data_IF_397782184836
#
_entry.id   IF_397782184836
#
_cell.length_a   1.000
_cell.length_b   1.000
_cell.length_c   1.000
_cell.angle_alpha   90.00
_cell.angle_beta   90.00
_cell.angle_gamma   90.00
#
_symmetry.space_group_name_H-M   'P 1'
#
loop_
_entity.id
_entity.type
_entity.pdbx_description
1 polymer ?
#
# COMPACT_ATOMS: atom_id res chain seq x y z
N UNK A 1 12.07 -12.76 -9.54
CA UNK A 1 11.73 -13.61 -8.41
C UNK A 1 11.71 -13.23 -6.85
N UNK A 2 12.76 -12.37 -6.32
CA UNK A 2 12.87 -12.01 -4.90
C UNK A 2 11.89 -10.89 -4.73
N UNK A 3 11.14 -9.91 -5.66
CA UNK A 3 10.40 -8.77 -5.41
C UNK A 3 8.91 -9.31 -5.22
N UNK A 4 8.48 -10.42 -6.10
CA UNK A 4 7.16 -11.35 -5.78
C UNK A 4 7.15 -11.83 -4.49
N UNK A 5 8.23 -12.44 -3.95
CA UNK A 5 8.20 -13.36 -2.58
C UNK A 5 7.74 -12.24 -1.52
N UNK A 6 8.18 -10.77 -1.50
CA UNK A 6 8.18 -9.77 -0.63
C UNK A 6 6.92 -9.55 -0.65
N UNK A 7 6.28 -9.20 -2.16
CA UNK A 7 4.56 -8.67 -2.64
C UNK A 7 3.99 -9.68 -1.68
N UNK A 8 4.14 -10.86 -2.06
CA UNK A 8 3.21 -12.28 -1.64
C UNK A 8 3.33 -12.19 0.10
N UNK A 9 4.06 -12.17 0.55
CA UNK A 9 3.88 -11.60 1.71
C UNK A 9 3.41 -10.61 2.41
N UNK A 10 3.83 -9.53 1.78
CA UNK A 10 2.91 -8.20 2.00
C UNK A 10 1.10 -8.21 1.66
N UNK A 11 0.35 -9.13 0.83
CA UNK A 11 -0.77 -9.62 0.74
C UNK A 11 -1.24 -10.52 1.66
N UNK A 12 -0.21 -11.75 2.06
CA UNK A 12 -0.52 -12.18 3.28
C UNK A 12 -0.59 -11.49 4.65
N UNK A 13 -0.01 -10.28 4.66
CA UNK A 13 -0.06 -9.80 5.95
C UNK A 13 -1.02 -8.50 5.87
N UNK A 14 -1.51 -8.06 4.69
CA UNK A 14 -2.16 -6.92 4.59
C UNK A 14 -3.77 -6.29 5.58
N UNK A 15 -4.14 -7.87 5.89
CA UNK A 15 -5.24 -7.81 6.46
C UNK A 15 -5.18 -7.33 7.81
N UNK A 16 -3.85 -7.12 8.50
CA UNK A 16 -3.59 -7.17 9.99
C UNK A 16 -3.67 -5.50 9.70
N UNK A 17 -3.48 -4.75 8.82
CA UNK A 17 -3.56 -2.91 8.66
C UNK A 17 -4.78 -2.85 8.50
N UNK A 18 -6.20 -3.65 8.47
CA UNK A 18 -7.54 -3.28 8.05
C UNK A 18 -8.31 -2.24 9.05
N UNK A 19 -8.77 -1.52 9.10
CA UNK A 19 -9.27 -0.08 9.61
C UNK A 19 -9.72 -0.21 11.04
N UNK A 20 -10.52 -1.33 11.68
CA UNK A 20 -10.73 -1.76 13.10
C UNK A 20 -9.54 -2.70 14.13
N UNK A 21 -8.25 -2.84 12.75
CA UNK A 21 -7.33 -3.10 13.94
C UNK A 21 -6.42 -2.38 14.56
N UNK A 22 -5.99 -2.52 15.98
CA UNK A 22 -5.26 -1.70 16.80
C UNK A 22 -3.81 -1.50 16.27
N UNK A 23 -3.62 -0.40 16.33
CA UNK A 23 -2.45 -0.52 15.75
C UNK A 23 -1.36 -0.97 16.48
N UNK A 24 -1.29 -1.35 17.84
CA UNK A 24 -0.44 -1.64 18.39
C UNK A 24 -0.08 -3.31 17.94
N UNK A 25 -0.86 -3.87 17.14
CA UNK A 25 -1.03 -5.16 17.04
C UNK A 25 -0.35 -5.08 15.28
N UNK A 26 -0.22 -3.68 14.39
CA UNK A 26 0.26 -4.10 13.32
C UNK A 26 1.41 -4.53 12.89
N UNK A 27 2.34 -5.17 11.88
CA UNK A 27 3.10 -5.65 12.49
C UNK A 27 4.27 -4.61 11.39
N UNK A 28 3.84 -3.26 11.42
CA UNK A 28 4.74 -2.16 11.18
C UNK A 28 6.30 -2.35 10.80
N UNK A 29 7.34 -3.14 12.35
CA UNK A 29 8.35 -3.04 11.68
C UNK A 29 8.61 -3.86 10.89
N UNK A 30 7.58 -4.73 10.48
CA UNK A 30 8.52 -6.42 10.10
C UNK A 30 7.94 -5.55 8.50
N UNK A 31 6.81 -4.73 7.94
CA UNK A 31 6.84 -4.78 6.59
C UNK A 31 7.59 -3.29 6.75
N UNK A 32 8.29 -2.35 7.11
CA UNK A 32 8.83 -1.94 7.26
C UNK A 32 10.56 -2.27 6.76
N UNK A 33 10.96 -3.78 8.09
CA UNK A 33 11.88 -4.26 7.41
C UNK A 33 12.09 -4.75 5.86
N UNK A 34 10.75 -5.71 5.73
CA UNK A 34 10.36 -5.63 4.48
C UNK A 34 10.71 -5.35 3.02
N UNK A 35 10.19 -3.74 3.68
CA UNK A 35 10.72 -2.88 2.09
C UNK A 35 11.61 -2.87 1.96
N UNK A 36 12.38 -2.30 3.02
CA UNK A 36 14.13 -2.13 3.12
C UNK A 36 14.58 -3.43 2.06
N UNK A 37 14.32 -4.57 2.73
CA UNK A 37 14.88 -6.25 1.88
C UNK A 37 14.63 -5.70 0.62
N UNK A 38 13.46 -5.34 0.20
CA UNK A 38 13.17 -5.56 -1.11
C UNK A 38 13.71 -4.59 -1.52
N UNK A 39 14.15 -2.91 -1.58
CA UNK A 39 15.42 -1.71 -2.09
C UNK A 39 16.48 -2.46 -2.14
N UNK A 40 17.14 -3.27 -1.83
CA UNK A 40 18.26 -4.03 -1.98
C UNK A 40 17.92 -5.16 -3.10
N UNK A 41 16.92 -5.79 -3.00
CA UNK A 41 16.96 -6.76 -3.90
C UNK A 41 16.12 -5.96 -5.48
N UNK A 42 15.64 -5.05 -5.05
CA UNK A 42 16.04 -4.22 -6.23
C UNK A 42 17.38 -3.33 -7.28
N UNK A 43 18.29 -3.15 -5.94
CA UNK A 43 18.75 -2.08 -6.43
C UNK A 43 20.22 -3.48 -6.88
N UNK A 44 20.14 -4.45 -6.45
CA UNK A 44 21.28 -5.95 -6.96
C UNK A 44 20.53 -6.18 -8.18
N UNK A 45 19.34 -6.11 -8.64
CA UNK A 45 18.43 -6.64 -9.82
C UNK A 45 18.39 -5.36 -10.90
N UNK A 46 18.79 -4.01 -10.46
CA UNK A 46 19.43 -3.11 -11.44
C UNK A 46 20.82 -3.04 -11.75
N UNK A 47 21.63 -3.76 -10.87
CA UNK A 47 23.65 -3.20 -10.92
C UNK A 47 23.46 -4.74 -11.87
N UNK A 48 22.36 -5.38 -11.70
CA UNK A 48 23.03 -7.23 -12.58
C UNK A 48 22.32 -6.71 -13.80
N UNK A 49 21.07 -5.87 -14.31
CA UNK A 49 20.19 -5.98 -15.24
C UNK A 49 21.10 -4.83 -16.48
N UNK A 50 21.62 -3.61 -15.83
CA UNK A 50 22.61 -2.64 -16.58
C UNK A 50 23.36 -3.29 -17.35
N UNK A 51 24.20 -4.63 -16.54
CA UNK A 51 25.53 -5.32 -17.45
C UNK A 51 24.97 -6.13 -18.06
N UNK A 52 23.89 -6.20 -18.52
CA UNK A 52 23.01 -7.48 -19.55
C UNK A 52 23.07 -6.91 -20.62
N UNK A 53 22.91 -7.42 -22.06
CA UNK A 53 22.67 -7.20 -23.20
C UNK A 53 20.96 -6.90 -23.23
N UNK A 54 20.51 -6.15 -23.87
CA UNK A 54 19.42 -5.54 -23.95
C UNK A 54 18.74 -6.94 -25.01
N UNK A 55 17.69 -7.26 -23.95
CA UNK A 55 16.94 -8.57 -24.15
C UNK A 55 15.27 -8.30 -24.98
N UNK A 56 14.98 -8.68 -25.71
CA UNK A 56 13.43 -8.46 -25.31
C UNK A 56 12.59 -9.08 -24.32
N UNK A 57 13.13 -10.25 -24.08
CA UNK A 57 12.64 -11.49 -23.00
C UNK A 57 12.67 -10.98 -21.66
N UNK A 58 14.28 -10.21 -21.76
CA UNK A 58 14.44 -9.22 -20.36
C UNK A 58 13.22 -8.20 -20.21
N UNK A 59 12.78 -7.32 -21.06
CA UNK A 59 11.83 -6.16 -20.95
C UNK A 59 10.79 -6.68 -20.55
N UNK A 60 10.37 -7.49 -21.72
CA UNK A 60 8.97 -8.44 -21.58
C UNK A 60 9.01 -9.24 -19.80
N UNK A 61 9.75 -9.27 -19.12
CA UNK A 61 9.81 -9.73 -17.72
C UNK A 61 9.80 -8.60 -17.19
N UNK A 62 10.46 -7.55 -17.09
CA UNK A 62 10.26 -6.59 -16.78
C UNK A 62 8.94 -5.78 -16.17
N UNK A 63 8.60 -5.63 -17.93
CA UNK A 63 7.01 -5.05 -17.98
C UNK A 63 5.96 -5.92 -16.92
N UNK A 64 6.20 -7.12 -17.73
CA UNK A 64 5.13 -8.98 -16.97
C UNK A 64 4.77 -8.67 -15.70
N UNK A 65 6.32 -8.37 -14.92
CA UNK A 65 6.49 -8.27 -13.47
C UNK A 65 5.94 -7.39 -12.95
N UNK A 66 6.64 -5.71 -13.25
CA UNK A 66 5.65 -4.40 -12.50
C UNK A 66 4.25 -4.76 -13.21
N UNK A 67 3.79 -4.96 -13.87
CA UNK A 67 2.16 -5.14 -14.19
C UNK A 67 1.36 -6.04 -13.04
N UNK A 68 2.36 -7.49 -13.37
CA UNK A 68 1.68 -8.09 -11.95
C UNK A 68 1.79 -7.52 -10.57
N UNK A 69 2.57 -6.81 -10.07
CA UNK A 69 2.82 -6.27 -9.01
C UNK A 69 2.14 -5.48 -8.78
N UNK A 70 1.36 -4.14 -9.63
CA UNK A 70 0.44 -3.20 -9.60
C UNK A 70 -0.57 -3.89 -9.21
N UNK A 71 -1.29 -5.58 -10.00
CA UNK A 71 -2.39 -5.81 -9.99
C UNK A 71 -2.51 -6.41 -8.64
N UNK A 72 -1.43 -6.92 -8.22
CA UNK A 72 -1.45 -7.43 -6.58
C UNK A 72 -1.83 -6.06 -5.66
N UNK A 73 -1.78 -4.45 -5.76
CA UNK A 73 -1.22 -3.81 -4.75
C UNK A 73 -3.01 -3.21 -4.78
N UNK A 74 -3.71 -3.69 -6.07
CA UNK A 74 -4.83 -2.78 -6.22
C UNK A 74 -5.95 -3.38 -5.30
N UNK A 75 -5.44 -5.15 -4.81
CA UNK A 75 -6.38 -5.94 -3.90
C UNK A 75 -5.96 -5.91 -2.52
N UNK A 76 -4.64 -5.23 -2.17
CA UNK A 76 -4.29 -5.48 -0.32
C UNK A 76 -5.14 -4.10 0.17
N UNK A 77 -5.00 -4.17 1.36
CA UNK A 77 -5.13 -3.44 2.22
C UNK A 77 -4.42 -2.50 2.24
N UNK A 78 -4.92 -1.38 2.31
CA UNK A 78 -3.71 0.23 2.57
C UNK A 78 -2.90 0.11 3.90
N UNK A 79 -1.85 -0.29 4.09
CA UNK A 79 -1.26 0.04 5.02
C UNK A 79 -0.69 1.40 5.57
N UNK A 80 -1.46 1.48 7.02
CA UNK A 80 -1.39 2.91 7.21
C UNK A 80 -2.44 4.11 6.79
N UNK A 81 -2.98 3.81 5.69
CA UNK A 81 -3.61 4.50 5.65
C UNK A 81 -5.00 5.22 5.77
N UNK A 82 -5.35 6.09 6.33
CA UNK A 82 -6.55 6.49 6.72
C UNK A 82 -7.59 7.21 5.71
N UNK A 83 -6.69 7.62 4.68
CA UNK A 83 -7.74 8.77 3.61
C UNK A 83 -8.66 8.43 2.59
N UNK A 84 -9.01 6.76 2.49
CA UNK A 84 -10.08 6.06 1.72
C UNK A 84 -11.33 6.39 2.57
N UNK A 85 -11.55 6.39 4.15
CA UNK A 85 -12.33 6.67 5.16
C UNK A 85 -12.24 8.10 5.55
N UNK A 86 -11.58 8.88 5.48
CA UNK A 86 -11.37 10.43 5.10
C UNK A 86 -12.65 11.14 3.81
N UNK A 87 -12.03 10.25 2.57
CA UNK A 87 -12.78 10.83 1.79
C UNK A 87 -14.27 10.42 1.67
N UNK A 88 -14.95 9.22 2.22
CA UNK A 88 -15.62 8.41 2.58
C UNK A 88 -16.55 9.48 3.42
N UNK A 89 -16.10 10.06 4.34
CA UNK A 89 -16.35 11.19 5.30
C UNK A 89 -16.86 12.54 4.46
N UNK A 90 -15.88 13.20 3.50
CA UNK A 90 -15.89 14.22 2.97
C UNK A 90 -17.30 14.11 1.54
N UNK A 91 -17.34 13.01 1.46
CA UNK A 91 -18.55 12.74 0.61
C UNK A 91 -19.71 12.83 1.14
N UNK A 92 -19.95 12.41 1.83
CA UNK A 92 -21.09 12.37 3.07
C UNK A 92 -21.64 13.92 3.07
N UNK A 93 -20.28 14.46 3.76
CA UNK A 93 -20.54 15.99 4.45
C UNK A 93 -20.98 16.97 2.69
N UNK A 94 -20.24 16.74 1.66
CA UNK A 94 -20.84 17.89 0.84
C UNK A 94 -22.10 17.29 0.22
N UNK A 95 -22.45 15.50 0.22
CA UNK A 95 -23.73 15.62 -0.24
C UNK A 95 -24.96 16.01 0.90
N UNK A 96 -24.48 16.61 2.10
CA UNK A 96 -25.49 17.10 2.93
C UNK A 96 -25.37 18.32 3.04
N UNK A 97 -24.33 19.34 1.96
CA UNK A 97 -24.10 20.66 2.30
C UNK A 97 -23.49 21.11 3.02
N UNK A 98 -22.47 20.49 3.70
CA UNK A 98 -21.93 20.84 4.96
C UNK A 98 -20.45 20.81 4.72
N UNK A 99 -19.50 21.95 4.84
CA UNK A 99 -17.86 21.72 4.46
C UNK A 99 -17.71 20.54 5.20
N UNK A 100 -16.97 19.74 4.34
CA UNK A 100 -15.88 18.52 5.33
C UNK A 100 -14.92 19.14 6.32
N UNK A 101 -13.98 20.62 5.85
CA UNK A 101 -13.64 20.50 6.19
C UNK A 101 -13.85 21.56 7.65
N UNK A 102 -15.06 22.20 7.79
CA UNK A 102 -16.02 22.91 9.08
C UNK A 102 -15.40 22.08 10.00
N UNK A 103 -15.27 20.56 10.59
CA UNK A 103 -15.42 19.67 11.73
C UNK A 103 -14.73 19.05 11.20
N UNK A 104 -13.86 18.43 11.97
CA UNK A 104 -13.14 16.94 12.18
C UNK A 104 -13.85 16.26 12.68
N UNK A 105 -13.89 15.15 12.28
CA UNK A 105 -14.62 14.07 12.36
C UNK A 105 -14.91 13.63 13.50
N UNK A 106 -13.56 13.30 14.93
CA UNK A 106 -13.79 13.27 16.27
C UNK A 106 -14.17 14.06 16.58
N UNK A 107 -14.54 15.16 16.56
CA UNK A 107 -15.61 16.45 17.19
C UNK A 107 -17.10 15.86 16.85
N UNK A 108 -17.21 15.45 15.83
CA UNK A 108 -18.76 15.05 15.58
C UNK A 108 -19.11 13.80 15.97
N UNK A 109 -18.28 12.85 16.17
CA UNK A 109 -18.39 11.58 16.62
C UNK A 109 -18.54 11.83 18.80
N UNK A 110 -17.56 13.00 19.23
CA UNK A 110 -17.89 13.47 20.40
C UNK A 110 -18.94 13.95 20.81
N UNK A 111 -19.68 14.35 19.64
CA UNK A 111 -21.12 15.70 20.11
C UNK A 111 -22.70 14.60 19.95
N UNK A 112 -22.51 13.77 19.31
CA UNK A 112 -23.54 12.73 19.16
C UNK A 112 -23.78 11.93 20.65
N UNK A 113 -25.05 11.83 21.08
CA UNK A 113 -25.39 11.47 22.26
C UNK A 113 -25.27 10.12 22.57
#
# INVERSE_FOLDING_TARGET
>A
MGQLVVAAVIVAISGAFAYEQPVRQRPIVAVVALLIGATFVQLGGLAAAVRLPADRRLECLILGTAILLRGLWCVTEPIQEVDAYRYLWDGAAVVSGVDPYAYAPARVLAADP
#
